data_IF_607918516301
#
_entry.id   IF_607918516301
#
_cell.length_a   1.000
_cell.length_b   1.000
_cell.length_c   1.000
_cell.angle_alpha   90.00
_cell.angle_beta   90.00
_cell.angle_gamma   90.00
#
_symmetry.space_group_name_H-M   'P 1'
#
loop_
_entity.id
_entity.type
_entity.pdbx_description
1 polymer ?
#
# COMPACT_ATOMS: atom_id res chain seq x y z
N UNK A 1 -3.79 -8.42 -2.69
CA UNK A 1 -4.09 -8.05 -1.00
C UNK A 1 -4.99 -8.36 -1.02
N UNK A 2 -5.77 -8.89 0.62
CA UNK A 2 -6.56 -9.07 0.99
C UNK A 2 -7.61 -7.80 0.71
N UNK A 3 -9.01 -8.02 0.18
CA UNK A 3 -10.10 -6.81 0.50
C UNK A 3 -10.57 -6.27 2.20
N UNK A 4 -10.06 -5.29 2.46
CA UNK A 4 -9.91 -4.63 3.34
C UNK A 4 -10.94 -3.54 3.15
N UNK A 5 -12.10 -3.73 4.46
CA UNK A 5 -13.16 -2.18 4.70
C UNK A 5 -12.56 -1.04 4.62
N UNK A 6 -13.27 -0.02 4.49
CA UNK A 6 -12.88 1.37 4.67
C UNK A 6 -12.43 1.57 6.24
N UNK A 7 -13.49 1.17 7.15
CA UNK A 7 -12.84 0.78 9.06
C UNK A 7 -12.02 0.32 9.11
N UNK A 8 -11.74 -0.86 9.09
CA UNK A 8 -10.79 -1.83 8.93
C UNK A 8 -9.43 -0.90 8.92
N UNK A 9 -9.34 -0.23 7.11
CA UNK A 9 -8.32 0.49 6.89
C UNK A 9 -7.99 1.49 8.02
N UNK A 10 -8.68 2.23 7.91
CA UNK A 10 -8.47 3.71 8.98
C UNK A 10 -8.07 3.05 10.54
N UNK A 11 -8.73 1.90 10.68
CA UNK A 11 -7.95 1.35 12.09
C UNK A 11 -6.62 0.99 11.93
N UNK A 12 -6.72 0.20 10.79
CA UNK A 12 -5.15 -0.29 10.74
C UNK A 12 -4.02 1.10 10.70
N UNK A 13 -4.01 1.77 9.90
CA UNK A 13 -3.38 2.91 9.66
C UNK A 13 -3.33 4.07 10.47
N UNK A 14 -3.70 3.96 11.68
CA UNK A 14 -3.82 4.90 12.38
C UNK A 14 -4.56 6.20 12.04
N UNK A 15 -6.00 6.11 11.19
CA UNK A 15 -6.19 7.13 10.31
C UNK A 15 -8.17 7.71 10.98
N UNK A 16 -8.29 8.53 10.55
CA UNK A 16 -9.61 9.18 10.50
C UNK A 16 -10.58 9.61 9.43
N UNK A 17 -11.71 8.80 9.38
CA UNK A 17 -12.18 8.90 7.87
C UNK A 17 -13.05 9.69 8.06
N UNK A 18 -12.58 11.22 7.34
CA UNK A 18 -12.83 12.15 7.48
C UNK A 18 -14.37 12.52 6.13
N UNK A 19 -14.51 11.84 5.72
CA UNK A 19 -15.37 11.72 4.47
C UNK A 19 -15.70 10.52 3.64
N UNK A 20 -17.32 10.21 3.52
CA UNK A 20 -17.45 9.06 2.75
C UNK A 20 -18.43 9.51 1.78
N UNK A 21 -18.02 8.44 0.49
CA UNK A 21 -18.58 9.22 -0.45
C UNK A 21 -19.75 7.96 -1.15
N UNK A 22 -20.98 8.37 -0.54
CA UNK A 22 -22.47 7.47 -1.31
C UNK A 22 -21.98 6.88 -2.72
N UNK A 23 -22.15 5.70 -2.66
CA UNK A 23 -22.35 4.92 -4.26
C UNK A 23 -21.01 4.28 -4.49
N UNK A 24 -19.57 4.39 -3.54
CA UNK A 24 -18.77 3.65 -3.82
C UNK A 24 -17.98 2.47 -3.22
N UNK A 25 -17.26 1.79 -3.52
CA UNK A 25 -17.12 0.76 -2.61
C UNK A 25 -16.53 0.93 -1.66
N UNK A 26 -16.86 0.34 -0.52
CA UNK A 26 -16.41 0.31 0.81
C UNK A 26 -15.10 -0.52 1.14
N UNK A 27 -15.07 -1.62 0.06
CA UNK A 27 -14.15 -2.97 0.12
C UNK A 27 -12.97 -2.30 -0.63
N UNK A 28 -11.69 -2.04 -0.74
CA UNK A 28 -10.89 -2.12 -1.12
C UNK A 28 -10.06 -3.15 -2.10
N UNK A 29 -9.50 -3.74 -2.74
CA UNK A 29 -8.56 -4.36 -3.43
C UNK A 29 -7.34 -4.39 -3.64
N UNK A 30 -6.74 -3.25 -3.52
CA UNK A 30 -5.12 -3.08 -3.30
C UNK A 30 -5.20 -1.22 -2.99
N UNK A 31 -3.50 -0.88 -3.06
CA UNK A 31 -3.55 -0.19 -2.98
C UNK A 31 -2.54 0.58 -4.20
N UNK A 32 -2.72 1.89 -4.49
CA UNK A 32 -1.95 2.31 -5.15
C UNK A 32 -1.24 3.72 -5.07
N UNK A 33 -0.06 4.25 -6.02
CA UNK A 33 0.82 5.31 -5.32
C UNK A 33 1.09 5.91 -6.69
N UNK A 34 0.64 5.37 -7.92
CA UNK A 34 0.81 5.73 -9.00
C UNK A 34 -0.33 6.40 -9.91
N UNK A 35 -0.57 7.63 -10.13
CA UNK A 35 -1.55 7.91 -10.97
C UNK A 35 -1.46 7.66 -12.57
N UNK A 36 -0.28 6.95 -12.92
CA UNK A 36 -0.45 6.91 -14.47
C UNK A 36 -1.15 5.32 -14.80
N UNK A 37 -1.78 4.64 -13.44
CA UNK A 37 -2.24 3.49 -13.62
C UNK A 37 -3.42 3.38 -13.12
N UNK A 38 -3.75 2.29 -13.70
CA UNK A 38 -5.61 1.84 -13.16
C UNK A 38 -5.66 1.73 -11.57
N UNK A 39 -6.38 2.66 -10.86
CA UNK A 39 -6.89 2.86 -9.75
C UNK A 39 -7.94 2.29 -9.32
N UNK A 40 -8.95 1.73 -10.22
CA UNK A 40 -9.90 0.97 -9.86
C UNK A 40 -10.59 0.46 -8.55
N UNK A 41 -11.33 0.58 -7.86
CA UNK A 41 -11.66 0.11 -6.38
C UNK A 41 -10.12 -0.39 -5.26
N UNK A 42 -9.10 0.44 -5.88
CA UNK A 42 -8.05 0.63 -4.88
C UNK A 42 -7.81 1.91 -3.85
N UNK A 43 -7.23 2.07 -3.03
CA UNK A 43 -7.28 3.32 -2.48
C UNK A 43 -5.72 3.57 -2.62
N UNK A 44 -5.85 4.94 -2.86
CA UNK A 44 -4.79 5.97 -3.43
C UNK A 44 -4.07 6.43 -1.68
N UNK A 45 -2.63 6.02 -2.20
CA UNK A 45 -1.98 6.58 -0.99
C UNK A 45 -0.92 7.91 -1.15
N UNK A 46 -1.42 9.00 -0.70
CA UNK A 46 -0.59 10.51 -0.66
C UNK A 46 0.78 10.29 -0.55
N UNK A 47 1.65 9.83 -0.87
CA UNK A 47 3.14 10.10 -0.23
C UNK A 47 4.00 11.03 -0.81
N UNK A 48 4.59 11.53 0.36
CA UNK A 48 5.47 12.43 0.28
C UNK A 48 6.89 12.44 -0.05
N UNK A 49 7.55 12.20 -1.44
CA UNK A 49 8.91 12.27 -1.32
C UNK A 49 9.44 13.51 -0.94
N UNK A 50 10.94 13.89 -1.41
CA UNK A 50 12.08 15.15 -1.04
C UNK A 50 11.61 16.22 -2.21
N UNK A 51 11.14 15.54 -3.52
CA UNK A 51 10.96 16.28 -4.67
C UNK A 51 9.51 16.47 -5.42
N UNK A 52 8.38 15.80 -4.60
CA UNK A 52 7.55 15.11 -5.05
C UNK A 52 6.25 14.91 -3.68
N UNK A 53 5.58 15.73 -4.12
CA UNK A 53 4.37 15.67 -3.29
C UNK A 53 2.56 14.67 -3.56
N UNK A 54 2.44 13.46 -3.58
CA UNK A 54 1.51 12.67 -4.23
C UNK A 54 -0.35 13.73 -4.06
N UNK A 55 -0.29 14.47 -2.57
CA UNK A 55 -1.62 15.36 -2.50
C UNK A 55 -1.69 16.26 -3.79
N UNK A 56 -0.80 16.72 -4.95
CA UNK A 56 -1.19 17.19 -6.09
C UNK A 56 -1.61 16.54 -6.62
N UNK A 57 -1.92 14.78 -6.87
CA UNK A 57 -2.69 14.57 -7.80
C UNK A 57 -3.79 13.52 -7.23
N UNK A 58 -4.44 13.83 -6.26
CA UNK A 58 -5.64 13.21 -5.82
C UNK A 58 -6.92 13.74 -6.75
N UNK A 59 -7.14 14.30 -7.35
CA UNK A 59 -8.16 14.87 -8.34
C UNK A 59 -7.65 13.61 -9.68
N UNK A 60 -6.75 13.30 -10.08
CA UNK A 60 -6.08 12.56 -11.05
C UNK A 60 -6.16 11.11 -10.56
N UNK A 61 -5.99 10.46 -9.37
CA UNK A 61 -6.43 9.53 -8.97
C UNK A 61 -7.72 8.49 -8.61
N UNK A 62 -8.27 9.72 -7.98
CA UNK A 62 -9.94 9.72 -8.28
C UNK A 62 -10.28 9.21 -10.03
N UNK A 63 -9.94 10.38 -10.60
CA UNK A 63 -10.22 10.12 -12.42
C UNK A 63 -9.32 8.86 -13.03
N UNK A 64 -8.62 7.99 -12.07
CA UNK A 64 -8.04 7.25 -12.77
C UNK A 64 -9.01 5.72 -11.65
N UNK A 65 -10.07 6.02 -11.14
CA UNK A 65 -10.83 5.21 -10.14
C UNK A 65 -10.50 4.52 -9.00
N UNK A 66 -10.00 5.41 -8.35
CA UNK A 66 -9.67 5.14 -6.85
C UNK A 66 -10.73 5.81 -6.19
N UNK A 67 -10.83 4.41 -5.41
CA UNK A 67 -12.44 4.66 -4.55
C UNK A 67 -11.91 5.33 -3.13
N UNK A 68 -10.46 5.57 -2.79
CA UNK A 68 -10.47 6.10 -1.03
C UNK A 68 -8.99 6.67 -1.95
N UNK A 69 -8.94 7.87 -0.55
CA UNK A 69 -7.51 8.04 -0.89
C UNK A 69 -7.13 8.34 0.87
N UNK A 70 -5.77 8.18 1.47
CA UNK A 70 -4.93 8.58 2.74
C UNK A 70 -3.87 9.78 2.20
N UNK A 71 -4.35 10.50 2.91
CA UNK A 71 -3.73 12.27 3.01
C UNK A 71 -3.50 12.25 4.60
N UNK A 72 -2.21 13.13 4.57
CA UNK A 72 -2.17 13.83 5.74
C UNK A 72 -2.50 15.36 6.24
N UNK A 73 -3.39 15.69 5.36
CA UNK A 73 -4.24 17.09 5.26
C UNK A 73 -5.34 16.72 4.48
N UNK A 74 -6.31 17.68 5.11
CA UNK A 74 -7.84 18.03 3.87
C UNK A 74 -7.19 18.35 2.80
N UNK A 75 -8.15 18.18 1.92
CA UNK A 75 -7.58 18.02 0.13
C UNK A 75 -8.07 19.45 0.24
N UNK A 76 -7.92 20.42 -1.13
CA UNK A 76 -8.26 21.12 -0.64
C UNK A 76 -9.69 22.10 -2.32
N UNK A 77 -9.95 20.68 -2.76
CA UNK A 77 -10.75 20.00 -3.50
C UNK A 77 -11.19 19.18 -3.29
N UNK A 78 -13.06 19.02 -3.15
CA UNK A 78 -13.84 18.14 -3.03
C UNK A 78 -13.79 17.21 -4.09
N UNK A 79 -13.66 15.98 -3.26
CA UNK A 79 -13.22 14.61 -4.30
C UNK A 79 -14.79 13.76 -4.35
N UNK A 80 -14.75 13.17 -5.32
CA UNK A 80 -15.70 12.20 -4.91
C UNK A 80 -14.82 10.61 -4.66
N UNK A 81 -14.34 10.59 -3.59
CA UNK A 81 -13.79 9.44 -2.80
C UNK A 81 -13.92 9.86 -1.83
N UNK A 82 -13.70 8.46 -0.91
CA UNK A 82 -13.95 8.16 0.54
C UNK A 82 -12.33 8.76 1.03
N UNK A 83 -12.33 9.70 2.23
CA UNK A 83 -10.91 10.34 2.34
C UNK A 83 -10.41 10.20 3.39
N UNK A 84 -9.53 9.47 3.97
CA UNK A 84 -8.92 9.18 5.13
C UNK A 84 -7.86 10.37 5.86
N UNK A 85 -7.66 10.63 6.71
CA UNK A 85 -7.04 11.66 7.21
C UNK A 85 -6.25 10.62 8.35
N UNK A 86 -4.46 10.70 8.69
CA UNK A 86 -3.60 10.54 9.24
C UNK A 86 -2.79 11.61 9.61
N UNK A 87 -1.76 11.31 10.73
CA UNK A 87 -1.12 12.60 10.64
C UNK A 87 0.33 12.30 9.48
N UNK A 88 0.88 10.92 9.07
CA UNK A 88 2.08 11.07 8.27
C UNK A 88 1.44 9.72 7.43
N UNK A 89 1.62 10.23 5.97
CA UNK A 89 1.15 9.05 5.55
C UNK A 89 2.09 7.92 4.98
N UNK A 90 3.48 8.04 5.78
CA UNK A 90 4.54 7.00 5.18
C UNK A 90 4.34 6.24 7.04
N UNK A 91 4.35 6.73 7.03
CA UNK A 91 4.45 6.36 8.69
C UNK A 91 2.79 5.36 9.11
N UNK A 92 2.11 5.62 8.48
CA UNK A 92 0.17 5.49 8.64
C UNK A 92 0.52 4.22 6.96
N UNK A 93 1.15 4.28 6.31
CA UNK A 93 1.57 2.65 5.23
C UNK A 93 2.14 1.79 6.11
N UNK A 94 3.21 2.16 7.47
CA UNK A 94 4.53 1.52 7.60
C UNK A 94 3.06 1.00 8.88
N UNK A 95 2.75 1.09 9.13
CA UNK A 95 1.78 0.76 10.33
C UNK A 95 0.69 -0.20 9.83
N UNK A 96 0.17 0.27 8.43
CA UNK A 96 -0.84 -0.92 8.05
C UNK A 96 -0.16 -2.00 7.60
N UNK A 97 0.77 -1.98 6.89
CA UNK A 97 1.85 -2.90 6.35
C UNK A 97 2.22 -4.07 6.91
N UNK A 98 2.94 -3.69 8.92
CA UNK A 98 2.70 -3.78 9.83
C UNK A 98 1.89 -4.72 10.59
N UNK A 99 0.27 -4.24 10.43
CA UNK A 99 -0.99 -5.04 10.89
C UNK A 99 -1.18 -5.69 9.73
N UNK A 100 -1.33 -5.82 8.75
CA UNK A 100 -1.55 -7.20 7.51
C UNK A 100 -0.62 -7.81 7.83
N UNK A 101 1.25 -7.76 7.87
CA UNK A 101 2.26 -8.82 8.19
C UNK A 101 2.21 -9.91 9.35
N UNK A 102 1.60 -9.15 10.62
CA UNK A 102 0.73 -9.98 11.43
C UNK A 102 -0.23 -11.19 11.49
N UNK A 103 -1.23 -10.74 10.65
CA UNK A 103 -1.74 -11.58 10.41
C UNK A 103 -1.59 -12.53 8.96
N UNK A 104 -0.19 -12.58 8.77
CA UNK A 104 0.46 -13.71 7.72
C UNK A 104 0.45 -15.15 8.38
N UNK A 105 0.08 -16.02 7.50
CA UNK A 105 0.46 -17.75 7.86
C UNK A 105 1.51 -17.96 7.48
N UNK A 106 1.89 -17.27 6.13
CA UNK A 106 3.64 -17.87 5.56
C UNK A 106 4.60 -17.30 6.45
N UNK A 107 5.26 -18.51 6.24
CA UNK A 107 7.21 -18.01 6.49
C UNK A 107 7.78 -16.78 5.64
N UNK A 108 8.02 -15.61 6.64
CA UNK A 108 9.10 -15.09 5.93
C UNK A 108 10.15 -14.78 6.08
N UNK A 109 10.80 -14.35 5.27
CA UNK A 109 12.64 -14.27 5.30
C UNK A 109 13.01 -12.67 4.93
N UNK A 110 13.72 -12.57 5.77
CA UNK A 110 14.20 -11.26 5.82
C UNK A 110 15.82 -11.49 5.25
N UNK A 111 16.19 -10.59 4.46
CA UNK A 111 17.93 -10.50 4.19
C UNK A 111 18.01 -9.20 4.06
N UNK A 112 19.12 -9.04 4.97
CA UNK A 112 20.40 -8.10 5.22
C UNK A 112 21.55 -8.64 5.02
N UNK A 113 22.26 -6.97 4.45
CA UNK A 113 24.16 -7.11 4.87
C UNK A 113 24.01 -5.96 3.57
N UNK A 114 25.75 -6.14 3.49
CA UNK A 114 26.04 -4.61 3.02
C UNK A 114 26.12 -4.83 1.39
N UNK A 115 26.37 -6.34 1.28
CA UNK A 115 26.40 -7.22 -0.45
C UNK A 115 25.50 -8.28 -0.98
N UNK A 116 25.38 -8.60 -2.23
CA UNK A 116 24.20 -10.06 -2.33
C UNK A 116 23.00 -9.94 -1.55
N UNK A 117 22.63 -8.85 -1.42
CA UNK A 117 21.08 -9.21 -0.64
C UNK A 117 20.05 -9.98 -2.10
N UNK A 118 20.49 -9.08 -3.36
CA UNK A 118 19.30 -9.32 -4.03
C UNK A 118 19.87 -10.83 -4.68
N UNK A 119 20.98 -11.25 -4.67
CA UNK A 119 21.12 -12.19 -5.24
C UNK A 119 21.17 -13.54 -4.60
N UNK A 120 20.92 -13.56 -3.20
CA UNK A 120 20.39 -14.15 -2.68
C UNK A 120 19.29 -14.39 -2.74
N UNK A 121 18.38 -13.16 -2.55
CA UNK A 121 16.96 -13.43 -2.67
C UNK A 121 16.34 -14.47 -3.49
N UNK A 122 16.71 -13.98 -5.12
CA UNK A 122 16.75 -14.21 -6.23
C UNK A 122 16.85 -15.36 -6.30
N UNK A 123 18.33 -16.18 -5.34
CA UNK A 123 18.56 -17.50 -5.19
C UNK A 123 17.76 -18.36 -4.67
N UNK A 124 17.13 -17.75 -3.40
CA UNK A 124 16.35 -18.54 -2.34
C UNK A 124 14.80 -18.77 -3.26
N UNK A 125 14.20 -17.58 -4.03
CA UNK A 125 13.12 -18.09 -4.50
C UNK A 125 13.26 -19.11 -5.30
N UNK A 126 14.30 -18.89 -6.75
CA UNK A 126 14.33 -20.06 -7.91
C UNK A 126 14.48 -21.23 -6.61
N UNK A 127 14.98 -21.54 -5.70
CA UNK A 127 15.06 -23.13 -5.12
C UNK A 127 13.67 -23.15 -4.52
N UNK A 128 12.98 -22.59 -4.04
CA UNK A 128 11.92 -22.73 -3.13
C UNK A 128 10.63 -22.43 -4.42
N UNK A 129 10.78 -21.96 -5.16
CA UNK A 129 9.43 -21.57 -6.22
C UNK A 129 8.85 -23.75 -6.80
N UNK A 130 9.84 -24.47 -7.19
CA UNK A 130 9.21 -25.44 -7.38
C UNK A 130 8.93 -26.65 -6.83
N UNK A 131 8.92 -26.32 -5.20
CA UNK A 131 7.82 -26.76 -3.97
C UNK A 131 7.12 -26.28 -3.12
N UNK A 132 7.12 -24.66 -3.68
CA UNK A 132 5.94 -23.78 -2.94
C UNK A 132 5.58 -22.66 -3.17
N UNK A 133 4.50 -21.88 -3.06
CA UNK A 133 3.99 -20.70 -3.43
C UNK A 133 5.32 -19.56 -2.74
N UNK A 134 5.86 -19.15 -3.51
CA UNK A 134 6.74 -17.80 -3.23
C UNK A 134 6.25 -16.90 -3.77
N UNK A 135 6.14 -15.51 -2.84
CA UNK A 135 6.30 -14.17 -3.12
C UNK A 135 7.32 -13.41 -2.62
N UNK A 136 8.29 -12.60 -3.52
CA UNK A 136 9.60 -11.87 -2.83
C UNK A 136 9.41 -10.60 -3.65
N UNK A 137 9.97 -9.51 -3.35
CA UNK A 137 10.14 -8.20 -3.44
C UNK A 137 10.70 -7.94 -4.49
N UNK A 138 10.27 -7.37 -6.03
CA UNK A 138 11.18 -7.11 -7.15
C UNK A 138 12.22 -6.60 -7.03
N UNK A 139 13.06 -6.74 -8.08
CA UNK A 139 14.43 -6.18 -8.12
C UNK A 139 14.84 -5.48 -6.39
N UNK A 140 15.43 -3.83 -6.27
CA UNK A 140 15.76 -3.26 -5.09
C UNK A 140 14.96 -2.63 -4.27
N UNK A 141 13.62 -3.21 -4.16
CA UNK A 141 12.47 -2.75 -3.88
C UNK A 141 12.31 -3.02 -2.29
N UNK A 142 13.61 -1.91 -2.01
CA UNK A 142 13.82 -2.57 -0.46
C UNK A 142 14.12 -1.07 0.60
N UNK A 143 13.71 0.01 0.15
CA UNK A 143 13.68 1.03 1.17
C UNK A 143 12.10 1.35 2.06
N UNK A 144 12.36 2.55 2.59
CA UNK A 144 10.95 2.73 3.73
C UNK A 144 9.84 2.81 2.79
N UNK A 145 9.98 3.23 1.58
CA UNK A 145 8.23 3.09 0.93
C UNK A 145 8.11 1.22 0.23
N UNK A 146 9.28 0.52 -0.75
CA UNK A 146 9.05 -0.56 -1.44
C UNK A 146 9.00 -1.64 -0.43
N UNK A 147 9.36 -1.79 0.45
CA UNK A 147 8.97 -3.05 1.68
C UNK A 147 7.52 -2.87 2.27
N UNK A 148 7.47 -1.86 3.15
CA UNK A 148 5.83 -2.18 3.11
C UNK A 148 4.45 -2.45 1.66
N UNK A 149 5.13 -1.48 0.86
CA UNK A 149 4.40 -1.80 -0.35
C UNK A 149 4.28 -3.61 -0.65
N UNK A 150 5.49 -3.89 -0.84
CA UNK A 150 5.58 -5.18 -1.31
C UNK A 150 4.68 -5.93 0.00
N UNK A 151 4.73 -6.10 0.95
CA UNK A 151 3.98 -7.03 1.91
C UNK A 151 2.67 -6.68 1.87
N UNK A 152 2.09 -5.54 1.15
CA UNK A 152 0.82 -5.18 0.94
C UNK A 152 0.32 -6.24 -0.33
N UNK A 153 1.18 -6.61 -1.06
CA UNK A 153 1.11 -7.04 -2.62
C UNK A 153 0.97 -8.58 -2.03
N UNK A 154 1.42 -9.05 -0.95
CA UNK A 154 1.77 -10.53 -0.83
C UNK A 154 0.24 -11.18 -0.99
N UNK A 155 0.30 -12.04 -1.22
CA UNK A 155 -0.61 -12.88 -1.55
C UNK A 155 -1.61 -13.48 -0.10
N UNK A 156 -2.66 -13.93 -0.08
CA UNK A 156 -3.12 -14.42 0.90
C UNK A 156 -2.83 -15.96 1.57
N UNK A 157 -2.44 -16.27 0.62
CA UNK A 157 -1.85 -17.98 0.70
C UNK A 157 -0.58 -18.50 0.15
#
# INVERSE_FOLDING_TARGET
MRATSLQELAAKCPGRVLKTAPGLPENFTGIGTDTRKDLTGQVFWALKGESFDAHDFLVQAVAQGAAAVVVDREPTTALNAHVILVDDTLKALQNYAREVRRGFKAKVVGITGSNGKTSTKEFLASILKPEMKVHWNPGSFNNHFGLPFNLLQTPDD
#
